data_IF_389926049892
#
_entry.id   IF_389926049892
#
_cell.length_a   1.000
_cell.length_b   1.000
_cell.length_c   1.000
_cell.angle_alpha   90.00
_cell.angle_beta   90.00
_cell.angle_gamma   90.00
#
_symmetry.space_group_name_H-M   'P 1'
#
loop_
_entity.id
_entity.type
_entity.pdbx_description
1 polymer ?
#
# COMPACT_ATOMS: atom_id res chain seq x y z
N UNK A 1 -9.97 -31.89 -26.42
CA UNK A 1 -9.45 -31.65 -25.88
C UNK A 1 -7.82 -30.92 -25.29
N UNK A 2 -7.92 -29.73 -25.17
CA UNK A 2 -6.49 -29.09 -25.51
C UNK A 2 -5.92 -29.22 -23.87
N UNK A 3 -5.19 -30.26 -23.68
CA UNK A 3 -3.89 -29.80 -22.56
C UNK A 3 -3.49 -28.51 -22.08
N UNK A 4 -3.76 -27.43 -20.76
CA UNK A 4 -3.71 -26.69 -21.00
C UNK A 4 -1.82 -26.49 -20.31
N UNK A 5 -1.17 -26.35 -21.34
CA UNK A 5 0.63 -26.51 -20.70
C UNK A 5 0.79 -26.13 -18.98
N UNK A 6 1.54 -27.06 -18.29
CA UNK A 6 1.30 -26.82 -17.15
C UNK A 6 2.43 -25.69 -16.35
N UNK A 7 3.06 -24.76 -17.20
CA UNK A 7 3.81 -23.70 -17.16
C UNK A 7 2.67 -22.31 -16.85
N UNK A 8 1.18 -22.56 -17.55
CA UNK A 8 -0.25 -22.14 -17.36
C UNK A 8 -0.70 -21.95 -16.52
N UNK A 9 -0.48 -23.59 -15.59
CA UNK A 9 -0.90 -23.61 -14.37
C UNK A 9 -0.30 -23.20 -12.89
N UNK A 10 0.83 -22.62 -13.43
CA UNK A 10 1.43 -21.63 -12.40
C UNK A 10 0.81 -20.41 -11.97
N UNK A 11 0.16 -19.73 -13.39
CA UNK A 11 -0.47 -18.56 -13.47
C UNK A 11 -1.88 -18.48 -12.47
N UNK A 12 -2.31 -19.25 -11.83
CA UNK A 12 -3.54 -19.77 -11.48
C UNK A 12 -3.21 -19.64 -9.99
N UNK A 13 -3.58 -18.30 -9.10
CA UNK A 13 -3.29 -18.71 -7.71
C UNK A 13 -4.46 -19.51 -6.99
N UNK A 14 -3.16 -19.83 -5.93
CA UNK A 14 -3.91 -20.68 -4.90
C UNK A 14 -5.08 -20.26 -4.37
N UNK A 15 -6.86 -21.08 -4.37
CA UNK A 15 -7.84 -20.38 -4.49
C UNK A 15 -7.95 -20.16 -2.51
N UNK A 16 -8.07 -19.02 -2.46
CA UNK A 16 -8.15 -18.59 -1.03
C UNK A 16 -9.80 -19.40 -0.34
N UNK A 17 -10.09 -19.90 0.42
CA UNK A 17 -11.40 -20.04 0.93
C UNK A 17 -11.85 -19.43 1.68
N UNK A 18 -12.17 -17.91 1.16
CA UNK A 18 -12.49 -16.93 2.08
C UNK A 18 -14.32 -16.99 1.74
N UNK A 19 -14.91 -17.00 2.97
CA UNK A 19 -16.62 -16.71 3.06
C UNK A 19 -16.50 -15.56 2.35
N UNK A 20 -18.21 -16.08 1.73
CA UNK A 20 -18.77 -14.57 0.94
C UNK A 20 -18.57 -13.37 1.79
N UNK A 21 -19.46 -13.96 3.24
CA UNK A 21 -19.20 -12.97 4.14
C UNK A 21 -18.25 -12.11 4.58
N UNK A 22 -17.22 -13.21 4.94
CA UNK A 22 -15.96 -12.46 4.89
C UNK A 22 -15.13 -11.22 3.70
N UNK A 23 -15.29 -11.80 2.20
CA UNK A 23 -15.35 -11.26 1.32
C UNK A 23 -16.49 -9.01 1.40
N UNK A 24 -17.56 -9.70 1.99
CA UNK A 24 -18.31 -8.82 2.11
C UNK A 24 -17.80 -7.08 2.10
N UNK A 25 -17.46 -8.17 4.04
CA UNK A 25 -16.82 -7.59 5.80
C UNK A 25 -15.35 -6.53 5.11
N UNK A 26 -14.45 -7.44 3.94
CA UNK A 26 -13.13 -6.37 3.37
C UNK A 26 -13.74 -5.88 2.28
N UNK A 27 -14.82 -6.03 1.54
CA UNK A 27 -14.99 -4.73 0.73
C UNK A 27 -15.54 -3.83 1.32
N UNK A 28 -16.24 -3.76 2.27
CA UNK A 28 -17.14 -2.63 3.32
C UNK A 28 -16.34 -2.02 4.00
N UNK A 29 -15.36 -2.70 4.51
CA UNK A 29 -14.19 -2.13 5.80
C UNK A 29 -13.34 -1.18 4.75
N UNK A 30 -12.53 -2.08 3.73
CA UNK A 30 -11.69 -0.82 3.08
C UNK A 30 -12.56 0.25 2.22
N UNK A 31 -13.78 0.27 1.64
CA UNK A 31 -14.92 1.38 1.16
C UNK A 31 -14.66 2.05 2.98
N UNK A 32 -15.29 1.79 3.59
CA UNK A 32 -15.11 2.87 4.86
C UNK A 32 -14.20 3.60 5.43
N UNK A 33 -13.02 2.93 5.28
CA UNK A 33 -11.86 3.26 5.52
C UNK A 33 -10.72 4.46 4.96
N UNK A 34 -11.21 3.56 3.80
CA UNK A 34 -10.24 4.84 2.89
C UNK A 34 -11.50 6.08 2.53
N UNK A 35 -13.16 6.10 2.55
CA UNK A 35 -13.55 7.43 2.73
C UNK A 35 -13.63 8.22 3.72
N UNK A 36 -13.58 7.40 4.52
CA UNK A 36 -13.26 8.23 6.12
C UNK A 36 -11.58 8.78 5.90
N UNK A 37 -10.50 8.02 6.06
CA UNK A 37 -9.51 8.76 5.01
C UNK A 37 -9.54 10.35 4.54
N UNK A 38 -9.96 9.55 3.30
CA UNK A 38 -10.55 11.00 2.73
C UNK A 38 -11.10 12.26 3.26
N UNK A 39 -12.05 11.63 3.76
CA UNK A 39 -12.81 13.10 4.29
C UNK A 39 -12.06 13.54 5.62
N UNK A 40 -11.36 13.09 6.44
CA UNK A 40 -10.14 13.82 7.14
C UNK A 40 -9.49 14.48 6.53
N UNK A 41 -8.85 14.02 5.68
CA UNK A 41 -7.76 14.74 4.79
C UNK A 41 -8.52 15.88 4.07
N UNK A 42 -8.91 16.00 3.55
CA UNK A 42 -10.39 16.95 3.06
C UNK A 42 -10.19 17.97 3.76
N UNK A 43 -11.33 17.46 5.43
CA UNK A 43 -11.49 18.46 6.16
C UNK A 43 -9.58 19.31 6.72
N UNK A 44 -9.15 18.49 6.45
CA UNK A 44 -7.51 19.74 7.15
C UNK A 44 -6.97 20.10 6.22
N UNK A 45 -6.57 19.80 4.61
CA UNK A 45 -6.50 20.36 3.59
C UNK A 45 -7.01 21.54 3.29
N UNK A 46 -8.63 21.62 3.23
CA UNK A 46 -9.17 22.35 2.89
C UNK A 46 -9.28 22.88 1.13
N UNK A 47 -8.54 22.47 0.48
CA UNK A 47 -8.71 22.92 -0.90
C UNK A 47 -8.90 21.23 -1.71
N UNK A 48 -9.88 21.96 -2.47
CA UNK A 48 -10.68 20.90 -3.60
C UNK A 48 -9.81 20.37 -4.72
N UNK A 49 -8.61 21.29 -5.31
CA UNK A 49 -8.03 21.35 -6.49
C UNK A 49 -6.96 20.15 -5.70
N UNK A 50 -6.18 19.97 -4.61
CA UNK A 50 -5.69 19.24 -4.26
C UNK A 50 -5.53 18.17 -4.19
N UNK A 51 -6.02 17.12 -5.65
CA UNK A 51 -5.70 15.32 -5.88
C UNK A 51 -5.15 15.63 -6.10
N UNK A 52 -4.41 14.25 -4.98
CA UNK A 52 -5.34 13.21 -4.51
C UNK A 52 -5.01 13.39 -3.06
N UNK A 53 -6.21 13.57 -2.35
CA UNK A 53 -5.85 12.96 -0.86
C UNK A 53 -5.71 11.47 -0.74
N UNK A 54 -5.62 10.43 -1.71
CA UNK A 54 -4.99 9.19 -1.48
C UNK A 54 -4.29 9.01 -2.62
N UNK A 55 -3.09 8.63 -2.47
CA UNK A 55 -1.94 8.26 -3.53
C UNK A 55 -2.62 6.64 -3.64
N UNK A 56 -2.37 6.50 -5.09
CA UNK A 56 -2.64 5.03 -5.45
C UNK A 56 -2.04 3.98 -4.75
N UNK A 57 -0.99 3.88 -3.67
CA UNK A 57 -0.77 3.18 -2.74
C UNK A 57 -1.84 2.38 -1.65
N UNK A 58 -2.72 3.99 -1.31
CA UNK A 58 -3.70 3.43 -0.25
C UNK A 58 -4.46 2.46 -0.40
N UNK A 59 -4.76 2.27 -1.90
CA UNK A 59 -5.67 1.26 -2.46
C UNK A 59 -5.42 -0.21 -2.24
N UNK A 60 -3.50 -0.40 -1.87
CA UNK A 60 -2.83 -1.49 -2.05
C UNK A 60 -2.97 -1.63 -0.27
N UNK A 61 -2.77 -0.54 0.38
CA UNK A 61 -2.81 -0.99 2.18
C UNK A 61 -4.13 -0.77 2.57
N UNK A 62 -5.23 -0.51 2.06
CA UNK A 62 -6.56 -1.01 2.18
C UNK A 62 -6.63 -2.48 1.82
N UNK A 63 -6.25 -3.16 0.77
CA UNK A 63 -6.79 -4.44 0.62
C UNK A 63 -5.47 -5.43 1.61
N UNK A 64 -4.54 -4.79 2.14
CA UNK A 64 -4.13 -5.34 2.93
C UNK A 64 -4.13 -5.69 4.49
N UNK A 65 -5.05 -4.20 4.75
CA UNK A 65 -5.69 -4.11 5.84
C UNK A 65 -7.01 -4.74 6.08
N UNK A 66 -7.28 -4.57 5.08
CA UNK A 66 -9.34 -5.51 5.57
C UNK A 66 -9.41 -6.96 4.57
N UNK A 67 -8.62 -7.24 3.50
CA UNK A 67 -8.71 -8.62 2.46
C UNK A 67 -7.20 -9.52 3.50
N UNK A 68 -6.48 -8.78 4.08
CA UNK A 68 -5.35 -10.16 4.52
C UNK A 68 -5.40 -9.45 5.95
N UNK A 69 -5.72 -9.45 6.98
CA UNK A 69 -5.62 -8.91 8.34
C UNK A 69 -4.61 -9.18 9.10
N UNK A 70 -4.73 -10.62 9.19
CA UNK A 70 -3.87 -11.64 9.91
C UNK A 70 -1.93 -11.67 8.89
N UNK A 71 -2.41 -10.86 8.21
CA UNK A 71 -0.69 -10.88 7.10
C UNK A 71 0.11 -9.80 8.82
N UNK A 72 1.52 -10.49 8.61
CA UNK A 72 2.98 -9.80 9.46
C UNK A 72 2.51 -8.16 9.01
N UNK A 73 2.47 -8.24 7.38
CA UNK A 73 2.62 -6.45 7.13
C UNK A 73 1.45 -5.69 7.02
N UNK A 74 -0.17 -6.63 7.46
CA UNK A 74 -0.89 -5.55 7.53
C UNK A 74 -1.02 -4.81 9.56
N UNK A 75 -0.07 -5.43 10.06
CA UNK A 75 0.68 -5.11 11.67
C UNK A 75 0.55 -3.75 11.53
N UNK A 76 0.09 -3.05 12.97
CA UNK A 76 0.06 -1.65 12.79
C UNK A 76 1.40 -0.56 12.62
N UNK A 77 2.39 -1.14 12.68
CA UNK A 77 3.95 -1.06 12.70
C UNK A 77 4.53 -0.96 11.17
N UNK A 78 3.93 -1.99 10.66
CA UNK A 78 4.79 -1.64 9.02
C UNK A 78 3.91 -0.74 8.57
N UNK A 79 2.58 -0.84 8.39
CA UNK A 79 1.59 0.64 7.93
C UNK A 79 2.21 1.79 8.18
N UNK A 80 2.27 1.66 9.60
CA UNK A 80 2.71 3.57 10.08
C UNK A 80 4.11 3.80 10.03
N UNK A 81 5.20 2.64 10.17
CA UNK A 81 6.28 2.73 10.47
C UNK A 81 6.66 2.55 9.05
N UNK A 82 6.70 2.08 8.03
CA UNK A 82 6.57 1.95 6.27
C UNK A 82 6.07 3.39 6.11
N UNK A 83 5.04 3.80 5.69
CA UNK A 83 4.48 5.61 5.77
C UNK A 83 5.67 6.42 6.15
N UNK A 84 5.74 6.48 7.60
CA UNK A 84 6.60 7.70 7.69
C UNK A 84 8.01 7.35 7.25
N UNK A 85 8.74 6.10 7.26
CA UNK A 85 10.16 6.02 6.42
C UNK A 85 9.85 6.74 4.95
N UNK A 86 8.65 5.86 4.35
CA UNK A 86 9.15 6.50 2.76
C UNK A 86 8.84 7.72 2.63
N UNK A 87 8.17 8.24 3.55
CA UNK A 87 7.37 10.28 3.60
C UNK A 87 9.11 10.96 3.57
N UNK A 88 9.66 10.24 5.16
CA UNK A 88 11.17 11.14 5.03
C UNK A 88 11.67 11.12 4.14
N UNK A 89 12.28 9.79 3.80
CA UNK A 89 13.36 9.63 2.73
C UNK A 89 13.03 10.31 0.94
N UNK A 90 11.64 10.19 1.29
CA UNK A 90 11.36 10.57 -0.71
C UNK A 90 11.20 11.72 -0.51
N UNK A 91 11.06 12.68 0.59
CA UNK A 91 11.23 14.30 0.78
C UNK A 91 12.44 14.45 0.67
N UNK A 92 13.17 14.05 1.44
CA UNK A 92 14.39 14.66 1.69
C UNK A 92 15.44 14.34 0.66
N UNK A 93 15.20 13.12 -0.42
CA UNK A 93 15.45 12.82 -1.72
C UNK A 93 15.19 13.74 -2.82
N UNK A 94 14.09 14.23 -2.78
CA UNK A 94 13.04 15.20 -3.65
C UNK A 94 13.34 16.56 -3.46
N UNK A 95 14.04 17.17 -2.30
CA UNK A 95 14.34 18.27 -2.17
C UNK A 95 15.94 17.90 -2.10
N UNK A 96 16.55 17.32 -2.27
CA UNK A 96 18.67 17.12 -2.67
C UNK A 96 19.17 16.53 -3.99
N UNK A 97 18.25 16.15 -4.48
CA UNK A 97 18.53 15.59 -5.84
C UNK A 97 17.39 16.01 -6.62
N UNK A 98 18.13 17.03 -7.62
CA UNK A 98 17.01 17.91 -8.78
C UNK A 98 16.84 16.47 -9.83
N UNK A 99 17.48 15.51 -10.40
CA UNK A 99 17.12 14.67 -11.10
C UNK A 99 15.69 13.78 -10.46
N UNK A 100 14.60 13.82 -11.25
CA UNK A 100 13.26 13.00 -10.91
C UNK A 100 13.52 11.72 -10.84
N UNK A 101 13.68 11.09 -11.89
CA UNK A 101 13.90 9.65 -11.80
C UNK A 101 15.09 9.34 -11.11
N UNK A 102 16.07 9.70 -10.99
CA UNK A 102 17.33 9.05 -9.93
C UNK A 102 16.92 9.50 -8.43
N UNK A 103 16.57 10.71 -8.44
CA UNK A 103 15.64 10.83 -6.81
C UNK A 103 15.11 9.60 -6.20
N UNK A 104 13.85 9.60 -7.49
CA UNK A 104 12.68 8.42 -6.72
C UNK A 104 13.96 6.85 -6.70
N UNK A 105 14.55 6.46 -7.72
CA UNK A 105 15.04 5.22 -7.45
C UNK A 105 16.21 5.37 -6.39
N UNK A 106 16.46 6.50 -6.05
CA UNK A 106 17.58 6.27 -4.91
C UNK A 106 16.28 6.23 -3.27
N UNK A 107 15.00 6.70 -3.79
CA UNK A 107 14.14 7.22 -2.09
C UNK A 107 13.62 6.03 -1.59
N UNK A 108 13.42 5.04 -3.17
CA UNK A 108 12.38 3.85 -3.17
C UNK A 108 13.89 2.91 -2.31
N UNK A 109 14.78 2.30 -3.22
CA UNK A 109 15.95 1.71 -2.69
C UNK A 109 16.28 1.96 -1.10
N UNK A 110 16.27 3.26 -0.85
CA UNK A 110 16.90 3.63 0.96
C UNK A 110 15.54 3.38 1.35
N UNK A 111 14.14 3.70 0.96
CA UNK A 111 13.01 3.47 1.73
C UNK A 111 12.85 1.80 1.80
N UNK A 112 13.18 1.00 1.08
CA UNK A 112 13.25 -0.31 1.56
C UNK A 112 14.43 -0.91 2.52
N UNK A 113 15.64 -0.57 2.50
CA UNK A 113 16.77 -1.00 3.17
C UNK A 113 16.03 -0.59 4.54
N UNK A 114 16.05 0.93 5.12
CA UNK A 114 15.36 1.04 6.05
C UNK A 114 13.99 0.70 6.59
N UNK A 115 13.36 0.37 6.11
CA UNK A 115 11.73 -0.48 6.03
C UNK A 115 12.52 -2.09 6.82
N UNK A 116 13.44 -2.54 6.22
CA UNK A 116 14.14 -3.72 6.37
C UNK A 116 14.71 -3.75 7.98
N UNK A 117 15.27 -3.14 8.40
CA UNK A 117 16.07 -2.61 9.23
C UNK A 117 15.08 -2.41 10.70
N UNK A 118 14.27 -1.48 10.16
CA UNK A 118 13.00 -1.36 11.18
C UNK A 118 12.38 -2.30 10.92
N UNK A 119 12.03 -3.12 10.31
CA UNK A 119 11.01 -4.04 10.22
C UNK A 119 9.43 -3.57 10.35
N UNK A 120 9.66 -2.63 9.52
CA UNK A 120 8.31 -2.28 9.16
C UNK A 120 8.33 -1.70 7.99
N UNK A 121 8.51 -3.58 7.10
CA UNK A 121 8.14 -3.42 5.78
C UNK A 121 6.51 -3.48 5.15
N UNK A 122 6.84 -2.14 4.36
CA UNK A 122 4.83 -1.93 3.86
C UNK A 122 4.99 -1.67 2.59
N UNK A 123 5.10 -2.89 1.50
CA UNK A 123 5.07 -2.68 0.05
C UNK A 123 4.52 -1.71 -0.61
N UNK A 124 3.10 -1.19 0.43
CA UNK A 124 2.37 -0.01 -0.42
C UNK A 124 3.01 1.07 0.18
N UNK A 125 4.00 1.41 0.47
CA UNK A 125 4.24 3.11 1.29
C UNK A 125 5.21 3.71 -0.25
#
# INVERSE_FOLDING_TARGET
>A
MMHLPDWLRQFTPAATVISNRERLRSAVGAFAGIALTSAISYWFIQDAHAIPYLIAPMGASAVLLFAVPSSPLAQPWSVLGGNTVAAIIGVTCALWITHPMLSAAIAVGLSILIMLYLRCLHPPS
#
